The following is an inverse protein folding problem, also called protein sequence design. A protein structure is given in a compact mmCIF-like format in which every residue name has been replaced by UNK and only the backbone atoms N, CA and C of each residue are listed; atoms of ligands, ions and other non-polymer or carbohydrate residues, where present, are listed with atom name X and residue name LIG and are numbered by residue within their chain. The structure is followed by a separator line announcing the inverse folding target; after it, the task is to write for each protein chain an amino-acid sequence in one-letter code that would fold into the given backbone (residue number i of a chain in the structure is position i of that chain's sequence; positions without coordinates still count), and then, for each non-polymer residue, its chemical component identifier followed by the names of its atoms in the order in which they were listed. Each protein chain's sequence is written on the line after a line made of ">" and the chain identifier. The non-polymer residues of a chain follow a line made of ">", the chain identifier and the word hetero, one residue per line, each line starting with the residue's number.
data_IF_272188735980
#
_entry.id   IF_272188735980
#
_cell.length_a   1.000
_cell.length_b   1.000
_cell.length_c   1.000
_cell.angle_alpha   90.00
_cell.angle_beta   90.00
_cell.angle_gamma   90.00
#
_symmetry.space_group_name_H-M   'P 1'
#
loop_
_entity.id
_entity.type
_entity.pdbx_description
1 polymer ?
#
# COMPACT_ATOMS: atom_id res chain seq x y z
N UNK A 1 -1.99 10.07 15.61
CA UNK A 1 -3.15 10.39 16.10
C UNK A 1 -3.82 11.29 14.73
N UNK A 2 -3.20 11.80 13.19
CA UNK A 2 -4.26 12.21 12.34
C UNK A 2 -5.17 11.25 11.70
N UNK A 3 -4.81 9.54 11.86
CA UNK A 3 -5.51 9.19 11.02
C UNK A 3 -6.96 8.79 12.18
N UNK A 4 -6.39 8.77 13.38
CA UNK A 4 -7.75 7.92 14.00
C UNK A 4 -8.87 8.99 14.21
N UNK A 5 -8.17 10.68 14.27
CA UNK A 5 -9.35 11.56 14.08
C UNK A 5 -9.89 11.70 12.85
N UNK A 6 -9.23 11.17 11.41
CA UNK A 6 -9.90 11.30 10.17
C UNK A 6 -10.66 10.12 10.76
N UNK A 7 -10.65 8.87 10.79
CA UNK A 7 -11.60 7.86 11.02
C UNK A 7 -12.99 8.13 12.30
N UNK A 8 -12.73 8.93 13.06
CA UNK A 8 -13.74 8.87 13.64
C UNK A 8 -14.34 10.33 13.04
N UNK A 9 -13.94 11.07 12.40
CA UNK A 9 -14.71 11.86 11.73
C UNK A 9 -15.87 11.25 10.41
N UNK A 10 -15.28 10.58 9.60
CA UNK A 10 -15.18 9.42 8.88
C UNK A 10 -16.68 8.53 9.84
N UNK A 11 -16.67 8.40 10.66
CA UNK A 11 -17.61 7.55 11.12
C UNK A 11 -18.75 8.07 11.75
N UNK A 12 -18.22 9.41 12.48
CA UNK A 12 -19.73 10.22 12.94
C UNK A 12 -20.59 10.80 11.64
N UNK A 13 -19.55 11.00 10.53
CA UNK A 13 -20.35 12.10 9.70
C UNK A 13 -20.83 10.95 8.28
N UNK A 14 -20.76 9.46 8.68
CA UNK A 14 -20.67 8.22 7.55
C UNK A 14 -21.81 8.45 6.51
N UNK A 15 -23.05 9.32 7.23
CA UNK A 15 -24.58 9.32 6.29
C UNK A 15 -24.65 11.01 5.78
N UNK A 16 -23.40 11.72 5.36
CA UNK A 16 -23.69 12.72 4.69
C UNK A 16 -23.13 11.92 3.29
N UNK A 17 -23.93 12.90 2.35
CA UNK A 17 -24.19 12.68 1.48
C UNK A 17 -22.73 12.39 0.35
N UNK A 18 -22.02 13.63 1.27
CA UNK A 18 -19.85 13.85 0.58
C UNK A 18 -19.65 12.59 0.86
N UNK A 19 -19.74 11.79 1.96
CA UNK A 19 -18.71 10.51 1.88
C UNK A 19 -19.64 9.52 1.36
N UNK A 20 -20.93 9.28 1.49
CA UNK A 20 -21.47 8.19 0.63
C UNK A 20 -21.21 8.15 -0.66
N UNK A 21 -21.47 9.26 -1.33
CA UNK A 21 -20.69 9.62 -2.49
C UNK A 21 -19.24 9.14 -2.88
N UNK A 22 -18.38 9.38 -2.44
CA UNK A 22 -16.91 9.13 -2.41
C UNK A 22 -16.68 7.98 -2.41
N UNK A 23 -17.20 7.15 -1.64
CA UNK A 23 -17.68 5.33 -1.49
C UNK A 23 -17.15 4.89 0.06
N UNK A 24 -18.13 5.08 1.07
CA UNK A 24 -17.66 4.75 2.29
C UNK A 24 -16.47 3.68 2.56
N UNK A 25 -17.13 2.80 2.02
CA UNK A 25 -16.22 1.20 2.43
C UNK A 25 -15.07 1.19 2.20
N UNK A 26 -14.45 1.30 0.85
CA UNK A 26 -13.35 1.87 0.33
C UNK A 26 -12.21 3.19 1.21
N UNK A 27 -12.73 4.35 1.39
CA UNK A 27 -12.29 5.28 2.52
C UNK A 27 -11.86 4.17 3.48
N UNK A 28 -12.70 3.27 4.22
CA UNK A 28 -12.24 2.88 5.72
C UNK A 28 -11.29 1.83 5.46
N UNK A 29 -11.10 1.18 3.94
CA UNK A 29 -10.26 0.19 3.83
C UNK A 29 -8.77 1.01 3.78
N UNK A 30 -8.94 2.11 2.84
CA UNK A 30 -7.76 3.07 3.00
C UNK A 30 -7.49 3.95 4.33
N UNK A 31 -8.35 3.96 5.15
CA UNK A 31 -7.88 4.49 6.91
C UNK A 31 -7.24 2.56 7.22
N UNK A 32 -7.36 2.30 6.58
CA UNK A 32 -6.96 1.00 7.65
C UNK A 32 -5.57 0.79 6.95
N UNK A 33 -5.66 0.42 6.04
CA UNK A 33 -4.01 0.57 5.20
C UNK A 33 -2.84 1.37 5.54
N UNK A 34 -3.61 3.04 6.07
CA UNK A 34 -2.97 4.05 6.52
C UNK A 34 -2.30 3.46 8.09
N UNK A 35 -3.39 3.68 8.88
CA UNK A 35 -3.19 3.08 10.07
C UNK A 35 -2.31 1.61 10.24
N UNK A 36 -2.49 0.69 9.67
CA UNK A 36 -1.73 -0.21 9.70
C UNK A 36 0.19 -0.10 9.35
N UNK A 37 0.30 0.74 8.18
CA UNK A 37 1.69 1.20 7.76
C UNK A 37 2.25 1.90 8.95
N UNK A 38 1.25 3.03 9.82
CA UNK A 38 1.72 3.46 11.29
C UNK A 38 2.45 2.69 12.24
N UNK A 39 1.65 1.66 12.04
CA UNK A 39 1.72 0.33 13.12
C UNK A 39 2.96 -0.60 12.97
N UNK A 40 3.06 -0.39 11.66
CA UNK A 40 4.60 -1.30 11.15
C UNK A 40 5.94 -0.88 11.60
N UNK A 41 5.60 0.93 11.57
CA UNK A 41 6.87 1.64 12.29
C UNK A 41 7.35 0.99 13.52
N UNK A 42 6.52 1.24 14.37
CA UNK A 42 6.71 0.64 15.70
C UNK A 42 7.50 -1.16 15.72
N UNK A 43 6.73 -1.70 14.77
CA UNK A 43 7.40 -3.58 14.60
C UNK A 43 8.57 -3.24 13.68
N UNK A 44 8.89 -2.22 13.12
CA UNK A 44 10.37 -1.84 12.87
C UNK A 44 11.59 -1.73 13.70
N UNK A 45 10.81 -0.65 14.92
CA UNK A 45 12.12 -0.47 15.78
C UNK A 45 11.90 -1.24 17.23
N UNK A 46 10.68 -2.32 17.46
CA UNK A 46 10.80 -3.68 18.46
C UNK A 46 11.95 -4.53 17.79
N UNK A 47 12.65 -4.94 19.11
CA UNK A 47 14.06 -5.79 19.32
C UNK A 47 13.79 -7.14 18.25
N UNK A 48 14.51 -7.16 17.49
CA UNK A 48 14.26 -8.69 16.50
C UNK A 48 14.47 -9.80 16.82
N UNK A 49 13.01 -10.39 16.47
CA UNK A 49 12.31 -11.91 16.74
C UNK A 49 11.86 -12.32 16.05
N UNK A 50 11.96 -13.84 15.82
CA UNK A 50 11.10 -14.71 14.97
C UNK A 50 9.57 -14.14 14.36
N UNK A 51 8.99 -14.12 15.39
CA UNK A 51 7.70 -13.19 15.14
C UNK A 51 7.86 -11.81 14.83
N UNK A 52 8.24 -10.83 14.91
CA UNK A 52 8.53 -10.01 15.06
C UNK A 52 9.19 -9.81 13.12
N UNK A 53 9.60 -10.62 12.88
CA UNK A 53 10.39 -10.60 11.44
C UNK A 53 9.26 -11.16 10.12
N UNK A 54 8.61 -12.37 11.19
CA UNK A 54 7.63 -12.80 10.18
C UNK A 54 6.56 -11.35 9.94
N UNK A 55 5.87 -10.44 10.58
CA UNK A 55 5.39 -9.67 11.06
C UNK A 55 5.58 -8.27 10.08
N UNK A 56 7.19 -8.76 10.10
CA UNK A 56 7.87 -6.86 9.18
C UNK A 56 7.93 -7.52 7.85
N UNK A 57 8.30 -8.91 7.19
CA UNK A 57 7.96 -9.79 5.88
C UNK A 57 6.34 -9.15 5.32
N UNK A 58 5.50 -9.56 6.10
CA UNK A 58 4.37 -9.71 5.54
C UNK A 58 4.00 -7.89 5.94
N UNK A 59 3.77 -6.98 7.17
CA UNK A 59 3.13 -6.21 7.53
C UNK A 59 3.66 -5.05 6.22
N UNK A 60 4.77 -4.72 6.13
CA UNK A 60 5.10 -3.98 5.42
C UNK A 60 4.67 -3.27 4.25
N UNK A 61 4.79 -4.57 2.94
CA UNK A 61 3.91 -4.88 1.38
C UNK A 61 2.71 -4.34 1.92
N UNK A 62 2.01 -5.36 2.92
CA UNK A 62 0.60 -5.76 2.78
C UNK A 62 -0.03 -4.00 3.24
N UNK A 63 0.04 -3.39 4.31
CA UNK A 63 -0.35 -2.32 4.57
C UNK A 63 -0.28 -1.24 2.97
N UNK A 64 0.78 -1.06 2.60
CA UNK A 64 0.81 -0.28 1.39
C UNK A 64 -0.42 -0.56 0.14
N UNK A 65 -0.12 -2.46 0.09
CA UNK A 65 -1.17 -3.41 -0.70
C UNK A 65 -2.60 -2.38 -0.87
N UNK A 66 -2.87 -2.42 0.78
CA UNK A 66 -4.31 -1.94 0.84
C UNK A 66 -4.45 -0.96 0.66
N UNK A 67 -4.16 0.41 0.74
CA UNK A 67 -4.39 1.28 0.61
C UNK A 67 -4.15 1.64 -1.05
N UNK A 68 -2.94 1.23 -2.10
CA UNK A 68 -2.99 1.47 -3.44
C UNK A 68 -4.30 0.34 -3.87
N UNK A 69 -4.81 -0.70 -3.63
CA UNK A 69 -5.86 -1.36 -4.03
C UNK A 69 -6.97 -0.69 -3.60
N UNK A 70 -7.53 0.14 -2.33
CA UNK A 70 -8.50 1.11 -2.38
C UNK A 70 -8.35 2.33 -3.50
N UNK A 71 -7.23 2.75 -3.47
CA UNK A 71 -7.45 4.10 -4.31
C UNK A 71 -7.41 3.34 -6.17
N UNK A 72 -6.97 2.46 -5.91
CA UNK A 72 -6.85 1.87 -7.19
C UNK A 72 -8.70 1.55 -7.89
N UNK A 73 -9.01 0.65 -7.06
CA UNK A 73 -10.64 0.37 -7.16
C UNK A 73 -11.42 1.82 -7.08
N UNK A 74 -10.97 3.01 -6.64
CA UNK A 74 -11.64 3.65 -6.42
C UNK A 74 -11.36 4.54 -7.66
N UNK A 75 -10.67 4.86 -7.91
CA UNK A 75 -10.21 5.44 -9.52
C UNK A 75 -10.74 4.75 -10.42
N UNK A 76 -10.76 3.73 -10.52
CA UNK A 76 -11.28 2.73 -11.38
C UNK A 76 -12.48 2.73 -11.71
N UNK A 77 -13.25 2.58 -10.48
CA UNK A 77 -14.88 3.22 -10.64
C UNK A 77 -14.68 4.40 -10.85
N UNK A 78 -14.45 5.64 -10.54
CA UNK A 78 -14.66 7.20 -11.27
C UNK A 78 -14.63 7.07 -12.70
N UNK A 79 -12.99 5.86 -12.80
CA UNK A 79 -13.15 6.30 -14.47
C UNK A 79 -13.95 5.74 -15.04
N UNK A 80 -14.65 4.42 -14.75
CA UNK A 80 -16.07 3.43 -15.53
C UNK A 80 -17.49 4.38 -15.43
N UNK A 81 -17.49 5.18 -14.34
CA UNK A 81 -18.43 6.18 -14.13
C UNK A 81 -18.58 7.28 -15.41
N UNK A 82 -17.59 8.18 -15.23
CA UNK A 82 -17.15 9.16 -16.19
C UNK A 82 -16.82 8.52 -17.98
N UNK A 83 -16.62 7.34 -18.19
CA UNK A 83 -16.37 7.09 -19.51
C UNK A 83 -17.38 6.30 -19.98
N UNK A 84 -18.77 5.72 -19.00
CA UNK A 84 -19.49 4.84 -19.53
C UNK A 84 -20.53 5.97 -19.65
N UNK A 85 -20.87 7.13 -18.39
CA UNK A 85 -21.95 8.31 -18.70
C UNK A 85 -21.64 9.20 -19.79
N UNK A 86 -20.40 8.94 -20.83
CA UNK A 86 -20.74 9.54 -22.35
C UNK A 86 -20.99 8.82 -23.45
N UNK A 87 -21.39 7.08 -22.73
CA UNK A 87 -21.73 6.31 -24.08
C UNK A 87 -23.06 5.76 -24.03
N UNK A 88 -23.40 5.57 -22.91
CA UNK A 88 -24.64 5.31 -22.52
C UNK A 88 -25.09 5.03 -21.24
N UNK A 89 -26.31 5.66 -20.75
CA UNK A 89 -27.32 5.52 -19.20
C UNK A 89 -27.39 4.19 -18.56
N UNK A 90 -27.19 2.99 -19.06
CA UNK A 90 -27.15 1.99 -18.62
C UNK A 90 -25.96 1.90 -17.35
N UNK A 91 -26.58 1.60 -16.30
CA UNK A 91 -25.65 1.61 -14.92
C UNK A 91 -24.47 1.14 -15.32
N UNK A 92 -23.17 1.38 -14.88
CA UNK A 92 -21.84 0.28 -14.89
C UNK A 92 -21.67 -0.93 -14.53
N UNK A 93 -21.50 -2.39 -14.98
CA UNK A 93 -21.53 -3.69 -13.78
C UNK A 93 -19.91 -3.20 -12.88
N UNK A 94 -20.14 -4.08 -11.64
CA UNK A 94 -19.00 -3.65 -10.97
C UNK A 94 -18.81 -2.06 -10.24
N UNK A 95 -19.95 -1.43 -10.34
CA UNK A 95 -20.16 0.15 -9.41
C UNK A 95 -20.14 -0.31 -7.86
N UNK A 96 -21.15 -1.26 -7.99
CA UNK A 96 -21.84 -1.84 -6.22
C UNK A 96 -20.83 -2.02 -5.27
N UNK A 97 -20.53 -1.33 -4.09
CA UNK A 97 -19.85 -1.11 -2.72
C UNK A 97 -19.20 -2.49 -2.81
N UNK A 98 -20.32 -3.64 -2.74
CA UNK A 98 -20.21 -5.21 -2.57
C UNK A 98 -18.89 -5.85 -3.77
N UNK A 99 -19.41 -4.89 -4.93
CA UNK A 99 -17.94 -5.69 -5.94
C UNK A 99 -16.76 -4.66 -5.52
N UNK A 100 -16.46 -3.53 -5.22
CA UNK A 100 -15.67 -2.81 -5.08
C UNK A 100 -14.70 -3.35 -4.07
N UNK A 101 -15.55 -4.03 -2.74
CA UNK A 101 -14.36 -4.51 -1.49
C UNK A 101 -14.34 -5.98 -2.35
N UNK A 102 -14.89 -6.62 -2.98
CA UNK A 102 -14.07 -7.75 -3.46
C UNK A 102 -13.28 -7.65 -4.47
N UNK A 103 -13.12 -6.83 -5.13
CA UNK A 103 -11.78 -6.11 -5.97
C UNK A 103 -10.63 -6.16 -5.15
N UNK A 104 -10.82 -5.30 -4.35
CA UNK A 104 -9.91 -4.70 -3.00
C UNK A 104 -9.00 -6.04 -2.54
N UNK A 105 -10.12 -6.73 -1.73
CA UNK A 105 -9.78 -8.01 -0.97
C UNK A 105 -9.15 -9.21 -2.15
N UNK A 106 -9.17 -9.26 -3.80
CA UNK A 106 -8.78 -10.15 -4.36
C UNK A 106 -7.30 -9.57 -4.45
N UNK A 107 -7.26 -8.07 -4.89
CA UNK A 107 -6.21 -7.74 -4.95
C UNK A 107 -4.69 -7.76 -3.72
N UNK A 108 -5.49 -7.72 -2.47
CA UNK A 108 -4.53 -7.47 -1.40
C UNK A 108 -4.51 -9.01 -1.25
N UNK A 109 -5.30 -9.88 -1.46
CA UNK A 109 -5.42 -11.61 -1.53
C UNK A 109 -4.05 -12.14 -2.55
N UNK A 110 -3.69 -11.52 -3.14
CA UNK A 110 -2.90 -12.03 -4.41
C UNK A 110 -1.63 -11.83 -3.52
N UNK A 111 -1.58 -10.41 -2.78
CA UNK A 111 -0.51 -9.60 -2.12
C UNK A 111 -0.15 -11.09 -1.29
N UNK A 112 -1.30 -11.30 0.11
CA UNK A 112 -0.98 -11.71 1.06
C UNK A 112 -0.61 -13.47 0.47
N UNK A 113 -0.93 -13.89 -0.47
CA UNK A 113 -0.83 -14.92 -1.01
C UNK A 113 0.63 -15.32 -1.68
N UNK A 114 0.90 -14.60 -1.94
CA UNK A 114 2.46 -14.42 -3.00
C UNK A 114 3.70 -14.54 -1.64
N UNK A 115 3.30 -13.68 -0.48
CA UNK A 115 4.02 -13.38 0.71
C UNK A 115 3.73 -14.83 1.66
N UNK A 116 2.93 -15.10 2.37
CA UNK A 116 2.59 -16.62 2.94
C UNK A 116 2.80 -17.58 2.07
N UNK A 117 3.08 -17.90 0.65
CA UNK A 117 3.60 -18.82 0.40
C UNK A 117 5.48 -18.96 0.34
N UNK A 118 5.80 -17.86 0.49
CA UNK A 118 7.38 -17.67 0.23
C UNK A 118 7.36 -18.03 2.03
N UNK A 119 7.04 -16.96 2.84
CA UNK A 119 6.94 -17.45 4.29
C UNK A 119 7.17 -19.40 4.26
N UNK A 120 6.11 -19.80 3.58
CA UNK A 120 6.47 -21.09 3.97
C UNK A 120 7.94 -21.90 3.35
N UNK A 121 8.30 -21.57 2.33
CA UNK A 121 9.74 -21.57 1.65
C UNK A 121 10.78 -21.53 3.05
N UNK A 122 10.45 -19.72 3.43
CA UNK A 122 11.84 -19.67 3.92
C UNK A 122 11.02 -18.90 5.41
N UNK A 123 11.20 -19.74 6.63
CA UNK A 123 11.00 -19.29 7.88
C UNK A 123 11.23 -17.76 8.13
N UNK A 124 10.58 -16.78 8.65
CA UNK A 124 11.90 -15.94 9.01
C UNK A 124 12.48 -16.70 10.20
N UNK A 125 13.75 -16.09 10.31
CA UNK A 125 14.72 -15.99 11.26
C UNK A 125 15.68 -14.95 11.33
N UNK A 126 16.12 -15.05 12.74
CA UNK A 126 16.71 -13.95 13.29
C UNK A 126 18.68 -14.13 12.65
N UNK A 127 19.47 -12.94 12.79
CA UNK A 127 20.50 -13.32 12.09
C UNK A 127 21.35 -12.39 12.37
N UNK A 128 22.03 -13.00 13.15
CA UNK A 128 23.60 -11.86 14.30
C UNK A 128 24.47 -11.52 12.95
N UNK A 129 24.43 -9.90 12.79
CA UNK A 129 25.99 -9.64 12.32
C UNK A 129 26.78 -9.01 13.02
N UNK A 130 27.56 -9.10 11.98
CA UNK A 130 29.17 -8.63 13.45
C UNK A 130 29.62 -7.31 12.21
N UNK A 131 29.30 -6.19 12.16
CA UNK A 131 29.85 -5.07 11.80
C UNK A 131 30.67 -4.47 12.48
N UNK A 132 31.63 -5.06 13.25
CA UNK A 132 32.59 -4.54 14.03
C UNK A 132 32.85 -5.91 14.92
N UNK A 133 34.30 -6.03 15.17
CA UNK A 133 34.73 -6.68 16.43
C UNK A 133 33.94 -6.08 17.60
N UNK A 134 33.76 -5.42 17.98
CA UNK A 134 33.10 -5.08 19.35
C UNK A 134 31.47 -4.99 19.15
N UNK A 135 30.83 -4.94 18.11
CA UNK A 135 29.37 -4.68 18.05
C UNK A 135 28.80 -5.58 17.43
N UNK A 136 27.80 -6.44 18.02
CA UNK A 136 26.72 -7.34 17.00
C UNK A 136 25.40 -7.13 17.04
N UNK A 137 24.79 -6.40 16.40
CA UNK A 137 23.54 -6.65 15.21
C UNK A 137 22.67 -7.20 15.03
N UNK A 138 21.89 -7.75 16.04
CA UNK A 138 20.76 -9.13 15.71
C UNK A 138 19.51 -7.98 14.33
N UNK A 139 19.04 -8.45 13.60
CA UNK A 139 18.57 -7.95 12.28
C UNK A 139 17.65 -9.39 11.47
N UNK A 140 16.83 -9.13 11.03
CA UNK A 140 15.95 -10.18 10.41
C UNK A 140 16.23 -11.15 9.18
N UNK A 141 16.77 -12.15 9.29
CA UNK A 141 17.57 -12.94 7.99
C UNK A 141 15.95 -13.05 6.79
N UNK A 142 16.36 -12.14 6.28
CA UNK A 142 15.17 -11.75 5.18
C UNK A 142 16.24 -11.93 3.47
N UNK A 143 15.33 -12.74 2.65
CA UNK A 143 16.00 -12.97 1.70
C UNK A 143 15.78 -11.44 0.87
N UNK A 144 16.52 -11.01 -0.18
CA UNK A 144 16.23 -9.69 -0.84
C UNK A 144 15.63 -10.34 -1.80
N UNK A 145 15.23 -10.97 -2.45
CA UNK A 145 14.44 -11.89 -3.52
C UNK A 145 12.37 -11.33 -3.32
N UNK A 146 12.54 -12.18 -1.77
CA UNK A 146 10.95 -11.91 -1.26
C UNK A 146 10.67 -10.71 -0.86
N UNK A 147 11.18 -9.29 -0.80
CA UNK A 147 11.46 -7.97 0.01
C UNK A 147 11.01 -7.31 -1.76
N UNK A 148 11.98 -7.75 -2.62
CA UNK A 148 11.62 -7.15 -4.27
C UNK A 148 10.81 -7.88 -4.68
N UNK A 149 9.76 -9.17 -4.66
CA UNK A 149 8.99 -9.47 -5.13
C UNK A 149 7.67 -8.36 -4.60
N UNK A 150 7.52 -8.59 -2.88
CA UNK A 150 6.42 -7.76 -2.24
C UNK A 150 6.37 -6.11 -2.65
N UNK A 151 7.76 -5.47 -2.83
CA UNK A 151 7.76 -3.98 -3.21
C UNK A 151 7.45 -3.97 -4.49
N UNK A 152 7.79 -4.81 -5.44
CA UNK A 152 7.59 -5.17 -7.14
C UNK A 152 6.05 -5.00 -7.33
N UNK A 153 5.07 -5.67 -6.72
CA UNK A 153 3.64 -6.20 -6.89
C UNK A 153 2.88 -4.48 -6.09
N UNK A 154 3.46 -3.82 -5.40
CA UNK A 154 3.40 -2.54 -4.79
C UNK A 154 3.21 -1.49 -5.86
N UNK A 155 4.83 -1.52 -6.81
CA UNK A 155 5.34 -0.73 -7.70
C UNK A 155 4.00 -0.63 -8.93
N UNK A 156 3.71 -2.16 -9.30
CA UNK A 156 2.88 -2.28 -10.07
C UNK A 156 1.41 -1.57 -9.94
N UNK A 157 0.79 -1.93 -8.66
CA UNK A 157 -0.32 -1.42 -8.03
C UNK A 157 -0.30 0.03 -7.42
N UNK A 158 0.88 1.01 -7.76
CA UNK A 158 0.88 2.50 -8.01
C UNK A 158 1.24 2.75 -9.42
N UNK A 159 1.78 2.32 -10.20
CA UNK A 159 1.87 2.57 -11.60
C UNK A 159 0.25 2.54 -12.69
N UNK A 160 -0.39 1.13 -12.12
CA UNK A 160 -2.06 1.33 -12.21
C UNK A 160 -2.33 2.78 -11.99
N UNK A 161 -2.41 2.82 -10.47
CA UNK A 161 -3.06 4.00 -9.38
C UNK A 161 -3.04 5.28 -10.11
N UNK A 162 -1.74 5.76 -10.92
CA UNK A 162 -1.17 7.10 -11.62
C UNK A 162 -1.58 6.38 -12.60
N UNK A 163 -2.04 5.45 -13.60
CA UNK A 163 -2.39 5.59 -14.96
C UNK A 163 -3.93 5.95 -14.48
N UNK A 164 -4.66 5.40 -14.20
CA UNK A 164 -6.59 5.59 -13.99
C UNK A 164 -6.72 7.57 -13.15
N UNK A 165 -5.19 7.49 -12.41
CA UNK A 165 -5.49 9.55 -12.06
C UNK A 165 -5.54 10.28 -13.17
N UNK A 166 -4.26 9.86 -13.86
CA UNK A 166 -3.68 10.42 -15.46
C UNK A 166 -5.53 10.21 -15.79
N UNK A 167 -6.16 9.11 -16.09
CA UNK A 167 -7.21 9.25 -17.11
C UNK A 167 -8.51 9.96 -15.93
N UNK A 168 -8.41 10.27 -15.12
CA UNK A 168 -9.64 10.93 -14.75
C UNK A 168 -9.18 12.49 -14.28
N UNK A 169 -8.29 12.81 -14.76
CA UNK A 169 -7.68 14.48 -14.95
C UNK A 169 -8.46 15.01 -16.14
N UNK A 170 -9.27 14.18 -17.02
CA UNK A 170 -10.48 14.78 -17.66
C UNK A 170 -11.81 15.03 -17.13
N UNK A 171 -12.19 14.94 -16.34
CA UNK A 171 -13.71 14.69 -14.90
C UNK A 171 -13.52 16.06 -15.05
N UNK A 172 -14.79 16.90 -14.63
CA UNK A 172 -14.87 18.48 -14.70
C UNK A 172 -14.49 18.89 -13.56
N UNK A 173 -14.10 19.79 -12.77
CA UNK A 173 -13.12 20.48 -12.00
C UNK A 173 -14.00 20.50 -11.05
N UNK A 174 -15.23 20.59 -10.58
CA UNK A 174 -16.46 20.46 -10.06
C UNK A 174 -16.25 19.32 -8.80
N UNK A 175 -15.42 17.94 -9.62
CA UNK A 175 -15.32 16.93 -8.70
C UNK A 175 -13.96 17.11 -8.12
N UNK A 176 -13.19 17.54 -7.18
CA UNK A 176 -12.45 17.96 -6.35
C UNK A 176 -11.35 16.88 -6.12
N UNK A 177 -11.92 16.13 -5.62
CA UNK A 177 -11.73 14.53 -5.07
C UNK A 177 -10.61 13.82 -5.81
N UNK A 178 -11.12 13.75 -7.48
CA UNK A 178 -9.89 13.40 -8.73
C UNK A 178 -8.80 14.17 -8.58
N UNK A 179 -8.80 15.14 -8.55
CA UNK A 179 -7.73 16.25 -8.49
C UNK A 179 -6.60 15.62 -7.24
N UNK A 180 -7.06 15.68 -6.09
CA UNK A 180 -6.52 15.42 -4.94
C UNK A 180 -5.76 13.87 -4.58
N UNK A 181 -6.32 13.05 -5.61
CA UNK A 181 -5.86 11.53 -5.90
C UNK A 181 -4.88 11.81 -6.69
N UNK A 182 -5.00 12.76 -7.67
CA UNK A 182 -3.78 12.09 -9.18
C UNK A 182 -2.51 13.13 -8.40
N UNK A 183 -3.01 14.17 -7.49
CA UNK A 183 -1.71 14.81 -7.03
C UNK A 183 -1.10 13.51 -5.91
N UNK A 184 -2.03 13.06 -5.05
CA UNK A 184 -1.20 11.87 -4.15
C UNK A 184 -0.07 10.99 -4.67
N UNK A 185 -1.16 10.56 -6.03
CA UNK A 185 -0.55 9.58 -6.66
C UNK A 185 1.15 9.89 -7.49
N UNK A 186 0.75 11.44 -7.86
CA UNK A 186 2.10 11.47 -8.45
C UNK A 186 3.25 11.96 -7.73
N UNK A 187 3.10 12.29 -6.22
CA UNK A 187 3.96 12.51 -5.58
C UNK A 187 4.25 11.10 -4.66
N UNK A 188 3.41 10.05 -4.92
CA UNK A 188 3.81 9.13 -4.68
C UNK A 188 4.61 8.48 -5.54
N UNK A 189 4.66 8.57 -6.59
CA UNK A 189 5.59 8.46 -7.78
C UNK A 189 7.11 8.38 -7.05
N UNK A 190 7.09 10.01 -7.12
CA UNK A 190 8.52 10.64 -6.69
C UNK A 190 9.03 10.06 -5.58
N UNK A 191 8.32 9.82 -4.30
CA UNK A 191 8.82 8.91 -3.42
C UNK A 191 9.00 7.99 -3.52
N UNK A 192 8.80 7.07 -4.14
CA UNK A 192 9.09 5.89 -4.87
C UNK A 192 10.21 5.51 -5.60
N UNK A 193 10.27 6.47 -6.34
CA UNK A 193 11.45 6.41 -7.65
C UNK A 193 12.64 6.87 -6.70
N UNK A 194 12.60 7.76 -5.58
CA UNK A 194 13.66 7.96 -4.69
C UNK A 194 13.78 6.90 -3.36
N UNK A 195 13.24 6.23 -3.09
CA UNK A 195 13.23 5.05 -1.97
C UNK A 195 13.70 3.79 -2.92
N UNK A 196 13.65 3.73 -4.05
CA UNK A 196 14.16 2.29 -4.92
C UNK A 196 15.91 2.16 -4.76
N UNK A 197 16.39 3.19 -5.43
CA UNK A 197 18.20 3.72 -5.15
C UNK A 197 18.66 3.82 -3.94
N UNK A 198 18.16 4.91 -2.90
CA UNK A 198 18.43 4.39 -1.57
C UNK A 198 18.70 3.13 -1.36
N UNK A 199 17.48 2.39 -0.59
CA UNK A 199 17.71 1.52 -0.25
C UNK A 199 18.54 0.61 -0.60
N UNK A 200 18.56 0.08 -1.94
CA UNK A 200 19.24 -0.59 -2.31
C UNK A 200 21.60 -0.38 -2.55
N UNK A 201 21.13 1.09 -2.44
CA UNK A 201 22.97 1.64 -1.74
C UNK A 201 23.15 1.35 -0.64
N UNK A 202 22.36 1.92 0.37
CA UNK A 202 22.14 1.36 1.82
C UNK A 202 22.38 0.13 2.24
N UNK A 203 21.88 -0.54 1.66
CA UNK A 203 22.05 -2.37 1.65
C UNK A 203 23.33 -2.58 1.39
N UNK A 204 24.18 -2.31 0.35
CA UNK A 204 25.42 -2.41 -0.23
C UNK A 204 26.37 -1.92 0.08
N UNK A 205 25.98 -0.71 1.27
CA UNK A 205 27.39 -0.21 1.97
C UNK A 205 27.20 -0.83 3.05
N UNK A 206 26.16 -0.93 3.95
CA UNK A 206 25.99 -2.18 5.25
C UNK A 206 26.55 -3.67 4.60
N UNK A 207 26.33 -4.15 3.95
CA UNK A 207 26.89 -5.68 3.31
C UNK A 207 28.65 -5.62 3.34
N UNK A 208 28.84 -4.24 2.54
CA UNK A 208 30.24 -3.86 2.68
C UNK A 208 30.80 -4.18 4.13
N UNK A 209 30.60 -3.17 4.95
CA UNK A 209 30.99 -2.75 6.46
C UNK A 209 30.94 -3.95 7.02
N UNK A 210 30.36 -4.92 6.73
CA UNK A 210 30.71 -6.43 7.17
C UNK A 210 31.06 -7.54 6.82
N UNK A 211 32.26 -7.27 6.13
CA UNK A 211 32.88 -7.94 5.10
C UNK A 211 34.51 -7.54 5.27
N UNK A 212 35.42 -6.37 6.14
CA UNK A 212 36.33 -5.82 6.00
C UNK A 212 36.19 -6.74 7.53
#
# INVERSE_FOLDING_TARGET
>A
MCTLMTAIIFMRYNTTPIIMASGRELCYVLLFGIALCYVMTFVILAPPSTPICGVLRVGLGLGLCICYSAIFTKTNRISRIFNRGVKSIKRPSYTSPRSQILICFGLVGCQLLGVVAWLVVEPPTTKELYPDRMMAVLSCGTSSITLILSLGYNMILILLCTIYAFKTRKIPENFNEAKYIGFTMYSTCIVWLAFVPIYFSTTRDYKASTSN
#
